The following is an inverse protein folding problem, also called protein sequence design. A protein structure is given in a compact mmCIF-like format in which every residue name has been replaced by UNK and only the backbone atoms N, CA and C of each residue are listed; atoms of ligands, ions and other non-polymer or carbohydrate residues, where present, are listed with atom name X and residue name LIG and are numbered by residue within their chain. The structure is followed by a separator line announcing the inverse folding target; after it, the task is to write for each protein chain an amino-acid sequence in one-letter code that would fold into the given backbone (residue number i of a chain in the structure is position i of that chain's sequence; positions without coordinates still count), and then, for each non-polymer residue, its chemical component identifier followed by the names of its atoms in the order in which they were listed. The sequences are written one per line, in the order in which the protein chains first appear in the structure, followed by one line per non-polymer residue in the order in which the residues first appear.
data_IF_208197584630
#
_entry.id   IF_208197584630
#
_cell.length_a   1.000
_cell.length_b   1.000
_cell.length_c   1.000
_cell.angle_alpha   90.00
_cell.angle_beta   90.00
_cell.angle_gamma   90.00
#
_symmetry.space_group_name_H-M   'P 1'
#
loop_
_entity.id
_entity.type
_entity.pdbx_description
1 polymer ?
#
# COMPACT_ATOMS: atom_id res chain seq x y z
N UNK A 1 15.39 -6.59 -7.46
CA UNK A 1 15.88 -6.08 -5.89
C UNK A 1 15.13 -6.88 -5.12
N UNK A 2 13.95 -6.15 -4.91
CA UNK A 2 12.90 -7.50 -4.10
C UNK A 2 12.58 -8.73 -4.43
N UNK A 3 12.78 -8.57 -5.85
CA UNK A 3 13.06 -10.22 -6.06
C UNK A 3 13.78 -11.26 -5.89
N UNK A 4 15.30 -10.50 -5.59
CA UNK A 4 15.88 -11.03 -4.73
C UNK A 4 15.96 -12.01 -3.69
N UNK A 5 15.19 -10.93 -3.04
CA UNK A 5 14.72 -11.35 -1.49
C UNK A 5 12.96 -12.31 -1.41
N UNK A 6 12.47 -12.61 -2.55
CA UNK A 6 12.00 -13.52 -2.44
C UNK A 6 10.39 -13.44 -1.80
N UNK A 7 9.58 -12.81 -2.13
CA UNK A 7 8.49 -12.24 -0.84
C UNK A 7 7.36 -12.37 -2.45
N UNK A 8 6.17 -12.39 -1.95
CA UNK A 8 4.62 -12.68 -2.40
C UNK A 8 4.59 -10.94 -2.90
N UNK A 9 4.34 -10.90 -4.25
CA UNK A 9 4.36 -9.61 -4.65
C UNK A 9 2.91 -9.50 -5.06
N UNK A 10 1.61 -8.94 -4.35
CA UNK A 10 0.33 -8.21 -5.22
C UNK A 10 0.91 -7.02 -5.86
N UNK A 11 0.40 -6.97 -7.03
CA UNK A 11 0.27 -5.56 -7.95
C UNK A 11 -0.90 -6.03 -8.14
N UNK A 12 -0.96 -4.00 -7.44
CA UNK A 12 -2.27 -3.36 -8.06
C UNK A 12 -2.62 -2.27 -9.10
N UNK A 13 -2.96 -2.13 -10.08
CA UNK A 13 -2.61 -0.72 -10.91
C UNK A 13 -3.66 -0.89 -11.88
N UNK A 14 -3.89 0.50 -12.60
CA UNK A 14 -4.53 0.34 -13.81
C UNK A 14 -5.10 -0.09 -14.68
N UNK A 15 -3.76 -0.83 -14.64
CA UNK A 15 -3.16 -2.09 -16.10
C UNK A 15 -2.87 -3.32 -15.80
N UNK A 16 -4.16 -4.13 -15.93
CA UNK A 16 -3.89 -5.45 -16.03
C UNK A 16 -2.74 -6.03 -16.26
N UNK A 17 -2.40 -6.02 -17.89
CA UNK A 17 -1.11 -6.38 -18.51
C UNK A 17 0.45 -5.96 -18.02
N UNK A 18 -0.06 -4.59 -17.72
CA UNK A 18 1.19 -4.08 -16.88
C UNK A 18 1.44 -4.91 -15.77
N UNK A 19 0.64 -4.98 -15.03
CA UNK A 19 0.89 -5.65 -13.69
C UNK A 19 1.00 -7.00 -14.25
N UNK A 20 0.51 -8.23 -14.96
CA UNK A 20 0.88 -9.72 -14.75
C UNK A 20 2.21 -9.77 -15.64
N UNK A 21 3.04 -8.84 -16.37
CA UNK A 21 4.31 -8.47 -17.12
C UNK A 21 5.18 -8.25 -16.04
N UNK A 22 5.13 -7.61 -14.56
CA UNK A 22 5.40 -6.95 -13.98
C UNK A 22 5.80 -8.74 -12.47
N UNK A 23 4.68 -8.82 -12.47
CA UNK A 23 4.55 -10.21 -11.27
C UNK A 23 5.14 -11.50 -11.97
N UNK A 24 5.25 -11.79 -13.58
CA UNK A 24 5.88 -12.62 -13.98
C UNK A 24 7.86 -12.79 -13.75
N UNK A 25 7.91 -11.58 -14.19
CA UNK A 25 9.38 -11.10 -13.75
C UNK A 25 9.95 -11.04 -11.83
N UNK A 26 8.71 -10.81 -11.17
CA UNK A 26 9.37 -11.12 -9.96
C UNK A 26 9.41 -12.18 -9.84
N UNK A 27 8.35 -13.40 -9.83
CA UNK A 27 8.65 -14.60 -10.05
C UNK A 27 9.25 -15.70 -10.04
N UNK A 28 10.08 -14.83 -11.42
CA UNK A 28 11.35 -15.89 -12.24
C UNK A 28 12.65 -15.41 -10.91
N UNK A 29 12.60 -14.51 -10.21
CA UNK A 29 13.41 -13.98 -9.56
C UNK A 29 13.64 -14.30 -8.44
N UNK A 30 12.36 -15.17 -7.63
CA UNK A 30 11.59 -14.88 -6.36
C UNK A 30 11.75 -16.58 -5.98
N UNK A 31 12.53 -17.17 -5.42
CA UNK A 31 11.84 -19.27 -5.08
C UNK A 31 12.27 -19.22 -3.56
N UNK A 32 10.99 -19.31 -2.72
CA UNK A 32 11.05 -19.42 -1.29
C UNK A 32 11.33 -18.71 0.18
N UNK A 33 10.77 -17.59 0.37
CA UNK A 33 11.09 -16.33 1.45
C UNK A 33 10.02 -16.10 1.54
N UNK A 34 9.85 -14.95 2.79
CA UNK A 34 9.21 -14.42 3.49
C UNK A 34 8.84 -12.67 2.65
N UNK A 35 7.71 -12.69 2.49
CA UNK A 35 7.47 -11.83 2.14
C UNK A 35 6.93 -10.50 2.49
N UNK A 36 6.96 -8.84 1.21
CA UNK A 36 6.98 -7.73 2.09
C UNK A 36 6.09 -6.60 1.54
N UNK A 37 4.95 -6.28 1.61
CA UNK A 37 4.00 -5.38 1.22
C UNK A 37 4.63 -3.83 1.67
N UNK A 38 5.12 -3.08 0.56
CA UNK A 38 5.46 -1.89 0.46
C UNK A 38 4.58 -0.93 0.24
N UNK A 39 3.68 -0.40 0.94
CA UNK A 39 2.63 1.52 0.30
C UNK A 39 3.43 2.42 0.55
N UNK A 40 3.63 3.20 -0.43
CA UNK A 40 4.16 4.57 -0.65
C UNK A 40 2.60 5.70 -0.53
N UNK A 41 3.29 6.00 1.16
CA UNK A 41 2.66 6.99 1.31
C UNK A 41 3.49 8.41 1.17
N UNK A 42 3.09 9.85 1.65
CA UNK A 42 3.75 10.74 2.05
C UNK A 42 3.52 11.86 2.89
N UNK A 43 4.41 12.45 3.39
CA UNK A 43 4.61 13.78 4.54
C UNK A 43 3.04 14.49 4.70
N UNK A 44 2.71 14.74 3.52
CA UNK A 44 1.29 15.35 3.14
C UNK A 44 0.21 14.41 4.05
N UNK A 45 0.04 13.32 4.71
CA UNK A 45 -0.59 12.58 5.25
C UNK A 45 -0.44 13.44 6.40
N UNK A 46 0.13 13.97 7.47
CA UNK A 46 -0.07 14.99 8.08
C UNK A 46 -0.71 16.28 8.46
N UNK A 47 -0.89 16.65 7.13
CA UNK A 47 -1.46 18.00 7.30
C UNK A 47 -3.38 17.62 7.78
N UNK A 48 -3.86 16.36 7.94
CA UNK A 48 -5.10 16.04 8.32
C UNK A 48 -5.08 15.27 9.82
N UNK A 49 -5.58 15.45 10.51
CA UNK A 49 -5.61 14.69 11.87
C UNK A 49 -6.00 13.31 11.96
N UNK A 50 -7.07 12.83 11.20
CA UNK A 50 -8.01 11.74 11.11
C UNK A 50 -8.75 11.13 9.70
N UNK A 51 -9.67 10.21 9.33
CA UNK A 51 -10.08 9.74 8.30
C UNK A 51 -11.74 10.44 8.46
N UNK A 52 -11.78 10.94 7.48
CA UNK A 52 -13.02 11.82 7.56
C UNK A 52 -14.35 10.58 6.77
N UNK A 53 -14.39 9.66 7.60
CA UNK A 53 -15.24 8.55 6.89
C UNK A 53 -16.69 8.93 6.06
N UNK A 54 -17.39 9.88 7.00
CA UNK A 54 -18.61 10.33 6.53
C UNK A 54 -18.75 10.90 5.13
N UNK A 55 -17.49 11.48 4.92
CA UNK A 55 -17.20 12.58 3.31
C UNK A 55 -16.50 11.90 2.42
N UNK A 56 -16.30 10.58 2.57
CA UNK A 56 -15.36 9.51 1.76
C UNK A 56 -15.99 10.35 -0.02
N UNK A 57 -17.21 9.58 -0.04
CA UNK A 57 -17.55 9.72 -1.16
C UNK A 57 -18.27 11.23 -1.75
N UNK A 58 -18.41 12.31 -1.11
CA UNK A 58 -18.56 13.31 -1.18
C UNK A 58 -16.90 14.34 -2.36
N UNK A 59 -17.03 14.31 -3.61
CA UNK A 59 -16.36 15.33 -4.02
C UNK A 59 -15.95 16.47 -3.80
N UNK A 60 -16.96 17.44 -3.20
CA UNK A 60 -16.82 18.61 -2.80
C UNK A 60 -16.71 18.67 -1.37
N UNK A 61 -16.21 17.44 -0.60
CA UNK A 61 -16.30 18.15 0.69
C UNK A 61 -14.47 18.64 1.12
N UNK A 62 -14.13 17.92 0.67
CA UNK A 62 -12.41 18.02 0.50
C UNK A 62 -11.32 19.12 -0.89
N UNK A 63 -10.73 20.24 -0.27
CA UNK A 63 -9.63 20.27 -1.29
C UNK A 63 -9.06 19.38 -1.99
N UNK A 64 -8.15 19.77 -3.29
CA UNK A 64 -6.96 18.14 -3.38
C UNK A 64 -6.04 18.33 -2.69
N UNK A 65 -5.81 19.51 -2.10
CA UNK A 65 -4.62 18.79 -1.17
C UNK A 65 -4.72 18.32 0.32
N UNK A 66 -6.43 18.48 0.91
CA UNK A 66 -6.81 17.57 1.47
C UNK A 66 -7.19 16.31 1.40
N UNK A 67 -7.99 15.89 -0.03
CA UNK A 67 -7.98 15.10 -0.14
C UNK A 67 -7.20 13.73 -0.60
N UNK A 68 -5.83 14.43 -0.93
CA UNK A 68 -4.57 14.04 -1.30
C UNK A 68 -4.21 13.50 0.24
N UNK A 69 -4.41 14.50 1.44
CA UNK A 69 -3.64 13.94 2.17
C UNK A 69 -4.35 12.82 3.52
N UNK A 70 -5.73 12.76 3.21
CA UNK A 70 -6.64 11.78 3.09
C UNK A 70 -6.25 10.22 2.87
N UNK A 71 -6.06 10.57 1.27
CA UNK A 71 -5.36 9.35 1.12
C UNK A 71 -4.53 8.55 1.29
N UNK A 72 -2.93 9.57 1.76
CA UNK A 72 -2.09 9.28 2.30
C UNK A 72 -2.01 9.06 4.12
N UNK A 73 -3.07 9.28 4.53
CA UNK A 73 -3.45 8.69 5.97
C UNK A 73 -4.35 7.67 5.75
N UNK A 74 -4.59 7.01 4.82
CA UNK A 74 -5.53 5.97 4.37
C UNK A 74 -4.47 4.80 3.86
N UNK A 75 -3.37 5.15 3.68
CA UNK A 75 -2.70 4.17 3.10
C UNK A 75 -1.74 3.70 4.43
N UNK A 76 -1.15 4.34 5.37
CA UNK A 76 -1.19 4.24 6.78
C UNK A 76 -1.63 4.02 7.44
N UNK A 77 -3.08 3.67 7.71
CA UNK A 77 -3.59 3.27 8.58
C UNK A 77 -4.26 1.95 7.94
N UNK A 78 -4.63 2.03 6.40
CA UNK A 78 -4.79 0.47 6.38
C UNK A 78 -3.77 -0.37 5.96
N UNK A 79 -2.61 0.30 6.14
CA UNK A 79 -1.27 -0.74 5.48
C UNK A 79 -0.75 -1.29 7.65
N UNK A 80 -0.90 -0.32 8.75
CA UNK A 80 -1.19 -1.06 10.34
C UNK A 80 -2.31 -2.03 10.30
N UNK A 81 -3.85 -1.88 9.86
CA UNK A 81 -4.72 -2.69 10.35
C UNK A 81 -4.39 -3.77 9.29
N UNK A 82 -3.73 -4.10 8.06
CA UNK A 82 -3.56 -5.24 7.19
C UNK A 82 -2.49 -6.24 8.36
N UNK A 83 -1.40 -5.35 8.84
CA UNK A 83 -0.66 -6.28 9.43
C UNK A 83 -1.38 -6.71 10.65
N UNK A 84 -2.04 -5.99 11.31
CA UNK A 84 -2.99 -6.21 13.02
C UNK A 84 -3.82 -7.60 12.84
N UNK A 85 -4.68 -7.47 11.83
CA UNK A 85 -5.26 -8.14 11.33
C UNK A 85 -5.28 -9.88 10.63
N UNK A 86 -4.30 -9.72 10.02
CA UNK A 86 -3.98 -10.72 8.51
C UNK A 86 -2.49 -11.22 8.61
N UNK A 87 -1.72 -10.24 9.37
CA UNK A 87 -0.19 -10.89 8.86
C UNK A 87 0.15 -11.17 10.35
N UNK A 88 -0.74 -10.90 11.36
CA UNK A 88 0.11 -11.37 12.88
C UNK A 88 0.68 -12.61 12.64
N UNK A 89 1.73 -13.54 13.01
CA UNK A 89 2.38 -15.18 13.25
C UNK A 89 2.49 -15.70 11.74
N UNK A 90 2.83 -14.60 10.99
CA UNK A 90 2.74 -14.41 9.21
C UNK A 90 4.13 -14.82 9.01
N UNK A 91 4.68 -15.36 7.89
CA UNK A 91 5.99 -14.51 6.98
C UNK A 91 5.53 -13.40 6.09
N UNK A 92 4.98 -12.88 6.10
CA UNK A 92 4.37 -11.37 5.58
C UNK A 92 4.47 -10.31 6.70
N UNK A 93 5.21 -9.48 5.98
CA UNK A 93 4.89 -7.77 6.75
C UNK A 93 5.01 -7.04 5.96
N UNK A 94 3.87 -5.76 6.37
CA UNK A 94 2.92 -4.90 5.61
C UNK A 94 4.09 -3.50 6.55
N UNK A 95 4.46 -2.67 5.24
CA UNK A 95 5.02 -1.27 5.84
C UNK A 95 4.64 -0.19 4.54
N UNK A 96 4.44 0.82 5.52
CA UNK A 96 4.07 2.56 4.77
C UNK A 96 5.05 3.30 5.40
N UNK A 97 5.56 3.74 3.79
CA UNK A 97 6.45 5.18 3.61
C UNK A 97 6.64 6.03 3.29
N UNK A 98 7.19 6.95 3.18
CA UNK A 98 7.06 8.30 2.25
C UNK A 98 8.66 8.39 2.02
N UNK A 99 8.73 8.32 0.47
CA UNK A 99 9.99 8.59 -0.11
C UNK A 99 10.66 10.09 0.47
#
# INVERSE_FOLDING_TARGET
ELARKNAHVFMLGRNLEGCQAVIEKIKSETASQPARIVNVSSRGHAIVAGIEFEKLNDPNAQDPTQRYAQSKLAIILSTNELNKRYLEGEQVYANSLHP
#
